data_IF_328583847086
#
_entry.id   IF_328583847086
#
_cell.length_a   1.000
_cell.length_b   1.000
_cell.length_c   1.000
_cell.angle_alpha   90.00
_cell.angle_beta   90.00
_cell.angle_gamma   90.00
#
_symmetry.space_group_name_H-M   'P 1'
#
loop_
_entity.id
_entity.type
_entity.pdbx_description
1 polymer ?
#
# COMPACT_ATOMS: atom_id res chain seq x y z
N UNK A 1 17.03 9.21 -34.24
CA UNK A 1 18.06 7.51 -33.40
C UNK A 1 17.06 8.04 -32.02
N UNK A 2 15.86 7.39 -31.45
CA UNK A 2 15.54 7.22 -30.03
C UNK A 2 16.02 6.28 -29.62
N UNK A 3 16.79 6.87 -28.32
CA UNK A 3 17.25 5.75 -27.67
C UNK A 3 16.46 5.07 -26.99
N UNK A 4 16.45 3.47 -27.47
CA UNK A 4 15.76 2.35 -26.51
C UNK A 4 15.64 2.74 -24.80
N UNK A 5 15.02 3.39 -24.49
CA UNK A 5 15.35 3.08 -22.79
C UNK A 5 15.19 1.84 -22.37
N UNK A 6 16.78 1.43 -21.88
CA UNK A 6 16.64 0.04 -21.09
C UNK A 6 16.15 0.45 -20.42
N UNK A 7 14.94 -0.32 -19.65
CA UNK A 7 14.10 -0.45 -18.44
C UNK A 7 14.51 -1.67 -17.71
N UNK A 8 15.77 -1.04 -16.85
CA UNK A 8 16.18 -2.28 -15.71
C UNK A 8 14.87 -2.72 -14.85
N UNK A 9 14.83 -3.62 -14.80
CA UNK A 9 13.53 -4.58 -13.87
C UNK A 9 14.25 -4.51 -12.49
N UNK A 10 13.74 -3.42 -11.33
CA UNK A 10 14.57 -3.61 -10.29
C UNK A 10 13.82 -4.18 -9.18
N UNK A 11 14.41 -4.28 -8.16
CA UNK A 11 14.39 -5.38 -7.60
C UNK A 11 14.28 -5.18 -5.40
N UNK A 12 13.84 -5.52 -4.88
CA UNK A 12 13.87 -5.30 -3.54
C UNK A 12 13.92 -4.16 -2.92
N UNK A 13 14.87 -3.43 -2.54
CA UNK A 13 14.33 -1.81 -2.16
C UNK A 13 14.62 -0.92 -3.38
N UNK A 14 15.56 -1.31 -4.51
CA UNK A 14 15.03 -0.36 -5.48
C UNK A 14 13.83 -0.34 -6.33
N UNK A 15 13.05 -1.25 -6.27
CA UNK A 15 11.95 -1.43 -6.88
C UNK A 15 10.97 -0.49 -5.83
N UNK A 16 11.08 -0.14 -5.03
CA UNK A 16 10.02 0.50 -4.19
C UNK A 16 8.87 -0.59 -3.52
N UNK A 17 8.75 -1.33 -3.98
CA UNK A 17 8.03 -2.24 -2.89
C UNK A 17 8.46 -3.03 -1.92
N UNK A 18 8.32 -1.99 -0.82
CA UNK A 18 8.71 -1.91 0.58
C UNK A 18 7.47 -2.53 1.20
N UNK A 19 7.65 -3.09 2.54
CA UNK A 19 6.58 -2.73 3.53
C UNK A 19 6.92 -1.56 4.17
N UNK A 20 5.28 -0.96 3.95
CA UNK A 20 5.05 0.83 4.18
C UNK A 20 5.70 0.58 5.50
N UNK A 21 4.90 -0.36 6.42
CA UNK A 21 4.57 -0.49 8.09
C UNK A 21 5.71 -1.37 8.82
N UNK A 22 6.37 -2.23 8.34
CA UNK A 22 7.25 -3.04 8.73
C UNK A 22 9.16 -2.13 8.52
N UNK A 23 9.00 -1.13 7.46
CA UNK A 23 10.00 -1.08 6.51
C UNK A 23 11.16 -2.24 5.81
N UNK A 24 10.28 -3.48 6.08
CA UNK A 24 11.06 -4.35 5.33
C UNK A 24 11.47 -4.97 4.01
N UNK A 25 12.57 -4.70 3.16
CA UNK A 25 12.58 -5.09 1.87
C UNK A 25 13.07 -6.11 1.76
N UNK A 26 13.76 -7.25 3.05
CA UNK A 26 13.76 -8.72 2.67
C UNK A 26 12.57 -9.55 2.74
N UNK A 27 11.89 -9.16 3.43
CA UNK A 27 10.37 -9.73 3.83
C UNK A 27 9.24 -9.53 2.49
N UNK A 28 9.40 -8.37 2.09
CA UNK A 28 8.72 -8.56 0.30
C UNK A 28 9.10 -8.85 0.14
N UNK A 29 10.21 -8.56 -0.55
CA UNK A 29 11.32 -10.07 -1.83
C UNK A 29 10.83 -10.63 -1.24
N UNK A 30 10.64 -11.38 -0.20
CA UNK A 30 10.28 -12.98 -0.52
C UNK A 30 9.17 -13.64 -0.67
N UNK A 31 7.82 -12.16 -0.41
CA UNK A 31 6.52 -12.63 -0.83
C UNK A 31 6.73 -12.64 -2.42
N UNK A 32 7.35 -11.78 -3.03
CA UNK A 32 7.36 -11.80 -4.53
C UNK A 32 8.20 -12.32 -5.18
N UNK A 33 9.05 -13.15 -4.68
CA UNK A 33 10.38 -13.83 -5.70
C UNK A 33 9.90 -14.75 -6.69
N UNK A 34 8.87 -15.84 -6.02
CA UNK A 34 8.30 -16.51 -6.80
C UNK A 34 7.47 -16.25 -8.12
N UNK A 35 6.77 -15.19 -7.66
CA UNK A 35 5.92 -14.59 -8.87
C UNK A 35 7.04 -13.78 -9.88
N UNK A 36 8.06 -13.20 -9.65
CA UNK A 36 9.09 -12.39 -10.06
C UNK A 36 10.25 -13.79 -10.95
N UNK A 37 10.17 -14.36 -10.59
CA UNK A 37 11.14 -15.60 -10.94
C UNK A 37 10.05 -16.39 -12.08
N UNK A 38 9.06 -16.71 -11.78
CA UNK A 38 8.06 -17.13 -12.96
C UNK A 38 7.57 -16.23 -14.01
N UNK A 39 7.42 -14.58 -13.80
CA UNK A 39 7.08 -13.73 -15.12
C UNK A 39 8.44 -13.42 -15.46
N UNK A 40 9.59 -13.73 -14.85
CA UNK A 40 10.88 -13.37 -15.93
C UNK A 40 11.20 -14.89 -16.44
N UNK A 41 11.18 -16.11 -16.05
CA UNK A 41 10.93 -17.10 -16.67
C UNK A 41 10.34 -16.86 -18.55
N UNK A 42 8.97 -16.85 -18.23
CA UNK A 42 8.02 -16.42 -18.94
C UNK A 42 8.08 -15.57 -20.16
N UNK A 43 9.12 -13.95 -19.55
CA UNK A 43 9.23 -13.60 -20.56
C UNK A 43 10.31 -13.65 -21.80
N UNK A 44 11.12 -14.50 -20.62
CA UNK A 44 12.87 -14.89 -21.66
C UNK A 44 12.28 -15.99 -22.35
N UNK A 45 11.11 -16.95 -22.42
CA UNK A 45 10.29 -18.48 -23.00
C UNK A 45 9.97 -17.77 -24.40
N UNK A 46 9.03 -16.77 -23.96
CA UNK A 46 7.74 -15.82 -24.83
C UNK A 46 8.99 -14.71 -26.05
N UNK A 47 10.10 -14.36 -25.43
CA UNK A 47 10.65 -13.53 -26.19
C UNK A 47 9.97 -12.04 -25.73
N UNK A 48 9.79 -11.98 -24.42
CA UNK A 48 8.77 -11.04 -24.56
C UNK A 48 10.16 -9.79 -23.15
N UNK A 49 11.41 -9.82 -23.68
CA UNK A 49 12.41 -9.35 -22.90
C UNK A 49 12.70 -7.68 -23.05
N UNK A 50 11.08 -6.98 -24.49
CA UNK A 50 11.00 -5.43 -24.38
C UNK A 50 11.02 -4.53 -22.82
N UNK A 51 11.42 -3.55 -22.98
CA UNK A 51 10.81 -2.58 -21.64
C UNK A 51 9.50 -2.36 -21.40
N UNK A 52 8.75 -2.78 -22.34
CA UNK A 52 7.40 -2.42 -22.09
C UNK A 52 6.92 -3.90 -21.30
N UNK A 53 7.29 -4.93 -21.95
CA UNK A 53 6.82 -6.18 -21.38
C UNK A 53 7.53 -6.34 -19.71
N UNK A 54 8.47 -6.01 -19.88
CA UNK A 54 9.59 -6.18 -18.43
C UNK A 54 8.60 -5.41 -17.31
N UNK A 55 8.24 -4.22 -17.32
CA UNK A 55 7.68 -2.98 -16.47
C UNK A 55 6.11 -3.85 -15.74
N UNK A 56 5.79 -4.54 -17.20
CA UNK A 56 4.18 -5.33 -16.18
C UNK A 56 4.16 -6.19 -15.28
N UNK A 57 6.18 -6.64 -15.20
CA UNK A 57 6.37 -7.71 -14.05
C UNK A 57 6.53 -7.03 -12.51
N UNK A 58 6.78 -5.58 -12.48
CA UNK A 58 6.30 -4.75 -11.38
C UNK A 58 4.97 -3.92 -11.76
N UNK A 59 3.89 -4.22 -11.33
CA UNK A 59 2.63 -3.36 -11.57
C UNK A 59 2.48 -2.51 -10.73
N UNK A 60 1.54 -1.46 -11.04
CA UNK A 60 1.06 -0.61 -9.70
C UNK A 60 0.01 -1.36 -8.88
N UNK A 61 0.44 -1.18 -7.63
CA UNK A 61 0.15 -1.94 -6.26
C UNK A 61 -0.64 -1.12 -5.25
N UNK A 62 -1.81 -0.79 -5.93
CA UNK A 62 -3.10 -0.10 -5.04
C UNK A 62 -3.28 -0.55 -3.31
N UNK A 63 -2.91 -1.58 -2.96
CA UNK A 63 -2.28 -1.93 -1.29
C UNK A 63 -1.09 -1.47 -1.11
N UNK A 64 0.05 -1.04 -1.44
CA UNK A 64 0.93 -0.31 -1.08
C UNK A 64 0.69 0.99 -1.30
N UNK A 65 0.48 1.75 -2.44
CA UNK A 65 -0.36 3.20 -2.36
C UNK A 65 -0.96 3.51 -1.09
N UNK A 66 -2.15 2.56 -0.98
CA UNK A 66 -2.96 3.11 0.47
C UNK A 66 -2.28 3.01 1.76
N UNK A 67 -1.12 2.06 1.81
CA UNK A 67 -0.91 2.27 3.00
C UNK A 67 0.35 3.34 3.31
N UNK A 68 1.13 4.20 2.37
CA UNK A 68 1.71 5.34 2.04
C UNK A 68 1.28 5.73 3.19
N UNK A 69 0.06 6.20 3.04
CA UNK A 69 -0.50 7.12 3.85
C UNK A 69 -0.47 7.28 5.51
N UNK A 70 -0.14 5.96 5.97
CA UNK A 70 -0.31 5.29 7.14
C UNK A 70 1.62 5.78 7.48
N UNK A 71 2.27 5.45 6.71
CA UNK A 71 3.98 6.13 6.90
C UNK A 71 3.65 7.73 7.30
N UNK A 72 3.17 8.24 6.02
CA UNK A 72 3.04 9.92 6.38
C UNK A 72 2.53 10.26 7.08
N UNK A 73 1.55 9.96 7.88
CA UNK A 73 0.67 10.14 9.39
C UNK A 73 1.71 10.00 10.54
N UNK A 74 2.24 9.17 10.72
CA UNK A 74 2.87 8.48 11.41
C UNK A 74 4.76 8.81 11.65
N UNK A 75 4.78 9.46 10.51
CA UNK A 75 6.47 10.02 10.43
C UNK A 75 6.19 11.24 11.00
N UNK A 76 8.11 12.03 11.69
CA UNK A 76 7.93 13.11 12.69
C UNK A 76 8.14 13.64 11.43
N UNK A 77 7.65 15.51 11.52
CA UNK A 77 7.37 16.33 10.93
C UNK A 77 8.69 17.24 11.35
N UNK A 78 9.48 17.87 10.99
CA UNK A 78 10.15 18.80 11.88
C UNK A 78 9.34 20.33 11.85
N UNK A 79 8.05 20.64 11.32
CA UNK A 79 7.86 21.61 11.46
C UNK A 79 6.12 21.28 11.60
N UNK A 80 5.87 20.78 12.28
CA UNK A 80 4.24 20.02 12.77
C UNK A 80 3.15 20.67 13.49
N UNK A 81 2.67 21.60 13.27
CA UNK A 81 1.70 22.41 14.68
C UNK A 81 0.20 21.55 14.75
N UNK A 82 1.31 19.90 15.38
CA UNK A 82 0.35 18.87 16.14
C UNK A 82 1.27 18.32 17.15
N UNK A 83 0.87 17.68 18.21
CA UNK A 83 0.83 17.33 19.70
C UNK A 83 2.08 16.35 19.48
N UNK A 84 2.84 16.24 20.52
CA UNK A 84 3.48 15.70 20.59
C UNK A 84 3.18 14.14 20.57
N UNK A 85 2.32 13.95 20.97
CA UNK A 85 1.59 12.52 21.61
C UNK A 85 0.63 12.42 20.43
N UNK A 86 0.50 13.66 19.03
CA UNK A 86 -0.32 12.91 17.81
C UNK A 86 0.09 11.13 17.34
N UNK A 87 1.04 11.38 17.42
CA UNK A 87 0.88 9.96 16.40
C UNK A 87 1.59 8.65 17.34
N UNK A 88 1.49 8.69 18.69
CA UNK A 88 1.19 7.47 19.54
C UNK A 88 -0.38 7.46 19.54
N UNK A 89 -1.42 8.49 19.76
CA UNK A 89 -2.68 8.83 19.73
C UNK A 89 -3.32 7.66 18.56
N UNK A 90 -2.78 8.19 17.41
CA UNK A 90 -2.81 7.71 16.35
C UNK A 90 -2.64 6.08 15.81
N UNK A 91 -1.84 5.89 16.44
CA UNK A 91 -1.11 4.71 16.56
C UNK A 91 -2.38 3.87 17.27
N UNK A 92 -2.39 4.04 18.75
CA UNK A 92 -3.11 3.58 20.14
C UNK A 92 -4.85 3.34 19.26
N UNK A 93 -5.25 4.66 18.33
CA UNK A 93 -6.91 4.73 18.28
C UNK A 93 -6.97 3.64 16.77
N UNK A 94 -5.70 3.38 16.16
CA UNK A 94 -5.85 2.25 14.86
C UNK A 94 -5.58 0.99 15.33
N UNK A 95 -4.56 0.67 16.17
CA UNK A 95 -4.85 -0.82 17.10
C UNK A 95 -5.79 -1.14 17.42
N UNK A 96 -6.58 -0.12 18.42
CA UNK A 96 -7.40 -0.06 19.14
C UNK A 96 -9.11 -1.04 18.64
N UNK A 97 -8.92 0.06 17.14
CA UNK A 97 -10.39 -0.24 16.40
C UNK A 97 -9.84 -1.42 15.55
N UNK A 98 -8.32 -1.93 14.83
CA UNK A 98 -8.11 -3.23 14.17
C UNK A 98 -8.20 -4.11 15.50
N UNK A 99 -7.90 -4.20 16.99
CA UNK A 99 -8.54 -5.22 18.12
C UNK A 99 -10.40 -5.50 17.76
N UNK A 100 -10.54 -4.63 18.16
CA UNK A 100 -12.09 -4.64 17.91
C UNK A 100 -12.57 -5.05 17.22
N UNK A 101 -12.25 -5.09 15.53
CA UNK A 101 -12.38 -5.77 14.41
C UNK A 101 -12.06 -7.50 14.28
N UNK A 102 -10.72 -7.67 14.89
CA UNK A 102 -10.74 -8.76 15.29
C UNK A 102 -9.54 -9.17 14.07
N UNK A 103 -9.38 -10.21 14.28
CA UNK A 103 -8.33 -11.21 13.52
C UNK A 103 -8.23 -11.18 12.05
N UNK A 104 -9.20 -10.67 11.35
CA UNK A 104 -9.26 -10.81 9.72
C UNK A 104 -8.86 -9.59 9.63
N UNK A 105 -8.97 -8.01 10.70
CA UNK A 105 -8.18 -6.97 10.20
C UNK A 105 -6.82 -6.95 10.44
N UNK A 106 -6.49 -7.64 11.49
CA UNK A 106 -5.41 -7.30 11.98
C UNK A 106 -4.43 -8.06 11.32
N UNK A 107 -4.38 -9.45 11.34
CA UNK A 107 -3.17 -10.40 10.42
C UNK A 107 -3.01 -9.78 9.43
N UNK A 108 -3.62 -9.39 8.29
CA UNK A 108 -3.30 -9.02 7.05
C UNK A 108 -2.77 -7.43 7.45
N UNK A 109 -2.94 -6.77 8.33
CA UNK A 109 -2.54 -4.96 8.23
C UNK A 109 -0.97 -5.15 8.91
N UNK A 110 -0.64 -6.23 9.87
CA UNK A 110 0.76 -6.55 10.88
C UNK A 110 1.72 -7.23 9.63
N UNK A 111 1.05 -7.92 8.70
CA UNK A 111 1.84 -9.03 7.53
C UNK A 111 2.23 -8.01 6.42
N UNK A 112 1.63 -6.30 6.35
CA UNK A 112 1.67 -5.48 4.98
C UNK A 112 0.87 -5.93 3.87
N UNK A 113 -0.22 -6.52 4.59
CA UNK A 113 -1.19 -6.64 3.17
C UNK A 113 -2.48 -6.09 3.34
N UNK A 114 -2.46 -4.74 2.65
CA UNK A 114 -3.72 -3.75 2.95
C UNK A 114 -4.55 -4.33 2.04
N UNK A 115 -5.83 -5.08 2.57
CA UNK A 115 -7.19 -4.99 1.92
C UNK A 115 -8.15 -3.66 2.18
N UNK A 116 -9.23 -3.76 0.96
CA UNK A 116 -10.01 -3.06 0.97
C UNK A 116 -10.99 -2.62 2.16
N UNK A 117 -11.28 -3.64 2.77
CA UNK A 117 -13.03 -3.97 3.40
C UNK A 117 -12.11 -3.78 4.83
N UNK A 118 -11.30 -4.55 5.37
CA UNK A 118 -10.34 -4.30 6.73
C UNK A 118 -9.89 -2.66 6.89
N UNK A 119 -9.23 -2.12 5.75
CA UNK A 119 -8.82 -0.39 5.42
C UNK A 119 -9.87 0.27 5.99
N UNK A 120 -11.44 0.04 4.84
CA UNK A 120 -12.68 0.66 5.13
C UNK A 120 -13.19 0.65 6.56
N UNK A 121 -13.25 -0.26 7.05
CA UNK A 121 -13.64 -0.67 8.56
C UNK A 121 -13.08 0.09 9.45
N UNK A 122 -11.59 0.42 9.72
CA UNK A 122 -10.59 0.62 10.70
C UNK A 122 -10.94 1.85 10.27
N UNK A 123 -10.79 2.63 9.62
CA UNK A 123 -10.69 4.15 9.73
C UNK A 123 -12.38 4.96 9.39
N UNK A 124 -12.99 3.84 8.92
CA UNK A 124 -14.69 4.23 9.48
C UNK A 124 -15.03 4.17 11.06
N UNK A 125 -14.28 3.32 11.72
CA UNK A 125 -14.44 3.01 12.96
C UNK A 125 -13.94 4.15 13.73
N UNK A 126 -12.23 4.67 13.29
CA UNK A 126 -11.21 5.53 14.01
C UNK A 126 -12.20 6.88 13.76
N UNK A 127 -12.95 7.17 12.81
CA UNK A 127 -13.47 8.86 12.61
C UNK A 127 -14.84 8.68 13.31
N UNK A 128 -15.42 7.67 13.89
CA UNK A 128 -16.78 7.40 15.01
C UNK A 128 -16.20 7.24 16.38
N UNK A 129 -14.83 6.34 16.01
CA UNK A 129 -15.02 6.61 17.52
C UNK A 129 -13.23 7.61 18.37
N UNK A 130 -12.66 8.13 17.78
CA UNK A 130 -12.32 9.89 17.33
C UNK A 130 -12.37 10.60 16.61
N UNK A 131 -13.54 11.10 16.25
CA UNK A 131 -12.98 12.47 15.19
C UNK A 131 -12.37 13.50 15.20
N UNK A 132 -12.11 13.69 16.69
CA UNK A 132 -11.09 14.77 17.19
C UNK A 132 -9.91 14.41 16.59
N UNK A 133 -9.28 13.51 15.79
CA UNK A 133 -7.98 13.05 15.76
C UNK A 133 -7.69 13.66 14.14
N UNK A 134 -9.41 13.26 13.25
CA UNK A 134 -9.17 14.39 11.73
C UNK A 134 -8.75 15.13 11.41
N UNK A 135 -8.75 16.44 12.21
CA UNK A 135 -8.09 17.29 12.02
C UNK A 135 -6.87 17.66 12.25
N UNK A 136 -6.47 16.76 13.15
CA UNK A 136 -4.63 16.63 13.60
C UNK A 136 -4.05 15.65 12.24
N UNK A 137 -4.77 15.05 11.54
CA UNK A 137 -4.16 14.26 10.32
C UNK A 137 -4.07 15.27 9.04
N UNK A 138 -5.31 15.89 8.80
CA UNK A 138 -4.93 16.88 8.01
C UNK A 138 -4.07 17.95 7.92
N UNK A 139 -3.63 18.85 9.62
CA UNK A 139 -2.72 19.27 9.61
C UNK A 139 -1.00 18.20 9.48
N UNK A 140 -1.14 17.28 9.81
CA UNK A 140 0.08 16.34 10.09
C UNK A 140 0.84 15.92 8.22
N UNK A 141 -0.42 15.43 7.30
CA UNK A 141 -0.36 14.80 6.39
C UNK A 141 -0.46 15.92 5.00
N UNK A 142 -1.55 16.91 5.60
CA UNK A 142 -1.77 18.02 4.26
C UNK A 142 -3.04 17.55 3.43
N UNK A 143 -3.84 18.28 2.83
CA UNK A 143 -4.99 18.26 2.08
C UNK A 143 -4.47 17.62 0.63
N UNK A 144 -3.43 18.23 0.04
CA UNK A 144 -3.19 17.13 -1.28
C UNK A 144 -2.63 15.99 -1.03
N UNK A 145 -2.02 15.67 -0.19
CA UNK A 145 -1.82 14.09 0.04
C UNK A 145 -2.72 13.43 0.26
N UNK A 146 -3.98 13.65 1.04
CA UNK A 146 -4.90 13.17 1.37
C UNK A 146 -5.98 12.76 0.10
N UNK A 147 -5.80 13.71 -0.88
CA UNK A 147 -6.85 13.68 -2.31
C UNK A 147 -5.81 12.56 -3.06
N UNK A 148 -4.70 12.40 -3.37
CA UNK A 148 -4.01 11.79 -3.89
C UNK A 148 -4.03 10.35 -3.40
N UNK A 149 -4.13 10.41 -2.21
CA UNK A 149 -4.29 8.90 -1.25
C UNK A 149 -5.49 8.66 -1.67
N UNK A 150 -7.05 9.01 -1.48
CA UNK A 150 -7.97 8.86 -2.21
C UNK A 150 -8.50 7.94 -3.43
N UNK A 151 -7.54 8.72 -4.39
CA UNK A 151 -7.14 7.69 -5.61
C UNK A 151 -7.04 6.38 -5.60
N UNK A 152 -5.82 6.35 -4.82
CA UNK A 152 -5.22 4.90 -4.62
C UNK A 152 -6.31 4.02 -3.75
N UNK A 153 -7.04 4.60 -2.59
CA UNK A 153 -8.16 3.88 -1.61
C UNK A 153 -8.74 3.72 -3.08
N UNK A 154 -9.65 4.40 -3.61
CA UNK A 154 -10.65 3.88 -4.86
C UNK A 154 -9.91 2.65 -5.21
N UNK A 155 -9.06 3.15 -6.05
CA UNK A 155 -8.24 1.96 -6.85
C UNK A 155 -7.98 0.52 -6.36
N UNK A 156 -7.85 0.66 -5.33
CA UNK A 156 -7.92 -0.69 -4.26
C UNK A 156 -9.19 -1.19 -4.23
N UNK A 157 -10.23 -0.33 -3.92
CA UNK A 157 -11.73 -1.03 -3.65
C UNK A 157 -12.20 -1.47 -5.26
N UNK A 158 -11.81 -0.08 -6.37
CA UNK A 158 -11.70 -1.07 -7.47
C UNK A 158 -11.58 -2.75 -8.10
N UNK A 159 -9.96 -2.36 -8.10
CA UNK A 159 -9.05 -3.37 -8.21
C UNK A 159 -9.85 -4.87 -7.21
N UNK A 160 -10.30 -4.75 -5.94
CA UNK A 160 -10.84 -6.00 -4.89
C UNK A 160 -12.45 -6.04 -5.93
N UNK A 161 -13.17 -5.00 -6.23
CA UNK A 161 -14.24 -5.45 -7.11
C UNK A 161 -13.89 -6.01 -8.37
N UNK A 162 -13.06 -5.98 -9.20
CA UNK A 162 -12.54 -6.23 -10.31
C UNK A 162 -12.03 -8.14 -9.97
N UNK A 163 -11.03 -8.00 -8.84
CA UNK A 163 -10.63 -9.56 -8.57
C UNK A 163 -11.91 -10.74 -8.11
N UNK A 164 -12.85 -10.23 -7.20
CA UNK A 164 -13.80 -10.99 -6.30
C UNK A 164 -15.34 -10.90 -7.96
N UNK A 165 -15.03 -10.35 -8.76
CA UNK A 165 -15.94 -10.90 -9.64
C UNK A 165 -15.93 -10.98 -11.77
N UNK A 166 -14.97 -10.23 -11.51
CA UNK A 166 -13.85 -10.79 -12.97
C UNK A 166 -13.35 -12.02 -12.91
N UNK A 167 -12.65 -12.16 -11.98
CA UNK A 167 -11.82 -13.68 -11.76
C UNK A 167 -12.58 -14.65 -11.80
N UNK A 168 -13.29 -14.66 -11.41
CA UNK A 168 -14.16 -16.29 -11.73
C UNK A 168 -14.65 -16.30 -13.14
N UNK A 169 -14.55 -15.23 -13.79
CA UNK A 169 -14.88 -15.78 -15.08
C UNK A 169 -14.12 -15.84 -16.27
N UNK A 170 -13.04 -15.66 -16.08
CA UNK A 170 -11.99 -15.67 -17.07
C UNK A 170 -10.96 -16.73 -16.42
N UNK A 171 -10.84 -17.69 -15.70
CA UNK A 171 -10.16 -18.60 -15.19
C UNK A 171 -11.12 -19.78 -15.76
#
# INVERSE_FOLDING_TARGET
MQLAQIYPLQFGDASGIQSPVSFGGFGSLTRHIGRLSTGIYEAIDGDFVDSYSLSLLNPYMPNLSASWLFQRAMSAKQQSDVSTEFINELLHVNFQSMQRLGDPVMRPFLQDVIKFEPLAKTLGLVMITKPQIIPSIFKQVGIPVLLDWSLHFFMLGYYTFLSTFADPVIR
#
